data_IF_459838757970
#
_entry.id   IF_459838757970
#
_cell.length_a   1.000
_cell.length_b   1.000
_cell.length_c   1.000
_cell.angle_alpha   90.00
_cell.angle_beta   90.00
_cell.angle_gamma   90.00
#
_symmetry.space_group_name_H-M   'P 1'
#
loop_
_entity.id
_entity.type
_entity.pdbx_description
1 polymer ?
#
# COMPACT_ATOMS: atom_id res chain seq x y z
N UNK A 1 -1.63 17.67 26.31
CA UNK A 1 -2.76 16.54 27.10
C UNK A 1 -3.09 16.50 26.05
N UNK A 2 -4.44 17.39 25.55
CA UNK A 2 -5.42 16.72 24.38
C UNK A 2 -4.73 16.38 23.33
N UNK A 3 -3.09 16.96 23.34
CA UNK A 3 -2.57 16.77 21.65
C UNK A 3 -2.05 15.32 21.62
N UNK A 4 -1.66 14.80 22.78
CA UNK A 4 -1.23 13.38 22.92
C UNK A 4 -2.40 12.19 22.88
N UNK A 5 -3.27 12.48 23.46
CA UNK A 5 -4.34 11.94 22.99
C UNK A 5 -5.27 11.94 21.61
N UNK A 6 -5.34 13.52 20.86
CA UNK A 6 -5.44 13.29 19.62
C UNK A 6 -4.74 12.38 18.57
N UNK A 7 -3.01 12.41 18.79
CA UNK A 7 -2.25 11.70 18.00
C UNK A 7 -2.78 10.20 18.30
N UNK A 8 -2.42 9.81 19.25
CA UNK A 8 -2.96 8.55 19.09
C UNK A 8 -4.28 8.06 18.73
N UNK A 9 -5.71 8.58 19.14
CA UNK A 9 -6.73 8.39 18.33
C UNK A 9 -6.67 8.80 16.81
N UNK A 10 -5.40 9.45 16.11
CA UNK A 10 -5.63 9.18 14.57
C UNK A 10 -4.62 8.49 14.56
N UNK A 11 -3.67 7.52 14.88
CA UNK A 11 -2.80 6.42 15.01
C UNK A 11 -4.11 5.24 14.90
N UNK A 12 -4.75 4.85 15.27
CA UNK A 12 -5.36 4.09 15.60
C UNK A 12 -6.86 4.12 14.44
N UNK A 13 -7.31 5.53 14.06
CA UNK A 13 -7.80 5.60 12.76
C UNK A 13 -7.23 5.33 11.67
N UNK A 14 -5.75 5.53 11.69
CA UNK A 14 -4.95 5.14 11.07
C UNK A 14 -5.02 3.69 10.21
N UNK A 15 -4.72 3.34 11.21
CA UNK A 15 -4.93 1.24 11.23
C UNK A 15 -6.10 0.51 11.34
N UNK A 16 -6.99 1.38 11.53
CA UNK A 16 -8.43 1.16 11.36
C UNK A 16 -8.97 1.35 9.58
N UNK A 17 -8.49 2.20 9.18
CA UNK A 17 -8.58 2.73 7.79
C UNK A 17 -7.63 1.77 7.34
N UNK A 18 -6.64 1.31 7.52
CA UNK A 18 -5.80 0.16 6.86
C UNK A 18 -6.26 -0.67 6.42
N UNK A 19 -7.11 -1.83 7.58
CA UNK A 19 -7.51 -2.80 7.67
C UNK A 19 -8.97 -2.70 6.84
N UNK A 20 -9.40 -1.35 6.55
CA UNK A 20 -10.75 -1.53 5.75
C UNK A 20 -10.29 -1.53 4.23
N UNK A 21 -9.09 -1.00 4.05
CA UNK A 21 -8.74 -0.89 2.87
C UNK A 21 -8.51 -1.99 2.44
N UNK A 22 -7.88 -2.67 3.36
CA UNK A 22 -7.14 -3.99 3.13
C UNK A 22 -8.40 -5.12 2.94
N UNK A 23 -9.56 -4.86 3.56
CA UNK A 23 -10.51 -5.55 3.60
C UNK A 23 -11.25 -5.68 1.98
N UNK A 24 -11.27 -4.14 1.81
CA UNK A 24 -12.20 -4.00 0.28
C UNK A 24 -11.22 -3.92 -0.72
N UNK A 25 -9.86 -4.28 -0.72
CA UNK A 25 -9.11 -4.89 -1.95
C UNK A 25 -9.16 -6.16 -1.86
N UNK A 26 -9.50 -7.33 -0.72
CA UNK A 26 -9.60 -9.04 -1.01
C UNK A 26 -10.22 -8.88 -2.56
N UNK A 27 -11.05 -8.91 -2.85
CA UNK A 27 -12.10 -9.09 -4.06
C UNK A 27 -11.42 -8.99 -5.28
N UNK A 28 -10.16 -7.91 -5.15
CA UNK A 28 -9.30 -7.92 -6.40
C UNK A 28 -8.22 -8.92 -6.33
N UNK A 29 -8.05 -9.12 -5.42
CA UNK A 29 -7.20 -11.15 -5.23
C UNK A 29 -5.63 -10.62 -5.06
N UNK A 30 -4.92 -9.68 -4.38
CA UNK A 30 -3.69 -9.13 -4.13
C UNK A 30 -2.83 -10.74 -4.39
N UNK A 31 -1.66 -10.51 -4.53
CA UNK A 31 -0.77 -11.56 -4.00
C UNK A 31 0.30 -11.01 -2.86
N UNK A 32 0.51 -9.74 -2.61
CA UNK A 32 0.95 -9.07 -1.69
C UNK A 32 0.91 -7.76 -1.94
N UNK A 33 0.44 -6.96 -0.60
CA UNK A 33 0.50 -5.50 -0.38
C UNK A 33 1.57 -4.95 0.42
N UNK A 34 2.23 -3.87 0.01
CA UNK A 34 3.30 -3.56 0.52
C UNK A 34 2.67 -1.79 1.01
N UNK A 35 2.94 -1.35 2.43
CA UNK A 35 2.87 -0.22 3.00
C UNK A 35 3.93 0.71 2.66
N UNK A 36 4.42 1.67 2.26
CA UNK A 36 5.68 2.81 2.25
C UNK A 36 5.60 3.81 2.35
N UNK A 37 6.37 4.73 2.48
CA UNK A 37 6.40 5.92 2.62
C UNK A 37 6.23 6.26 4.22
N UNK A 38 5.78 7.69 4.87
CA UNK A 38 5.78 7.95 5.89
C UNK A 38 5.16 7.16 6.91
N UNK A 39 4.52 6.28 6.51
CA UNK A 39 3.11 5.30 7.35
C UNK A 39 4.00 3.90 7.59
N UNK A 40 4.88 4.04 6.90
CA UNK A 40 6.20 2.63 7.00
C UNK A 40 7.17 3.28 7.94
N UNK A 41 7.03 3.81 7.81
CA UNK A 41 8.60 4.91 8.85
C UNK A 41 8.12 4.78 9.97
N UNK A 42 6.33 5.22 10.29
CA UNK A 42 5.75 5.54 11.48
C UNK A 42 5.77 7.07 11.64
N UNK A 43 6.15 7.88 11.12
CA UNK A 43 6.48 8.83 10.84
C UNK A 43 5.23 10.20 10.44
N UNK A 44 4.16 9.04 10.47
CA UNK A 44 2.36 9.34 9.59
C UNK A 44 2.24 10.89 10.32
N UNK A 45 1.28 11.59 10.07
CA UNK A 45 0.75 12.52 10.16
C UNK A 45 -1.01 12.60 10.03
N UNK A 46 -1.68 13.70 10.48
CA UNK A 46 -2.71 13.70 10.08
C UNK A 46 -2.72 13.89 8.61
N UNK A 47 -2.00 14.78 8.28
CA UNK A 47 -1.91 14.96 6.64
C UNK A 47 -1.43 13.64 5.83
N UNK A 48 -0.59 12.57 6.63
CA UNK A 48 0.46 11.79 5.86
C UNK A 48 -0.93 10.95 4.85
N UNK A 49 -0.58 10.83 3.37
CA UNK A 49 -1.51 9.82 2.91
C UNK A 49 -0.84 8.73 2.81
N UNK A 50 -1.57 7.46 2.81
CA UNK A 50 -1.35 6.46 2.83
C UNK A 50 -0.76 6.02 1.59
N UNK A 51 0.50 5.02 1.02
CA UNK A 51 0.70 4.80 -0.36
C UNK A 51 0.90 3.24 0.09
N UNK A 52 0.46 2.69 -0.89
CA UNK A 52 0.37 1.34 -0.89
C UNK A 52 0.98 0.58 -2.52
N UNK A 53 1.67 -0.33 -2.31
CA UNK A 53 1.96 -0.89 -3.03
C UNK A 53 1.47 -2.32 -3.44
N UNK A 54 0.67 -3.06 -4.63
CA UNK A 54 0.20 -3.98 -4.71
C UNK A 54 0.91 -4.89 -5.69
N UNK A 55 1.06 -6.19 -5.52
CA UNK A 55 1.58 -7.04 -6.15
C UNK A 55 0.37 -8.17 -6.63
N UNK A 56 0.21 -8.39 -8.35
CA UNK A 56 -0.80 -9.45 -8.68
C UNK A 56 -0.49 -9.79 -9.53
N UNK A 57 -0.61 -10.95 -9.66
CA UNK A 57 -0.65 -11.29 -11.76
C UNK A 57 -1.90 -10.81 -12.52
N UNK A 58 -1.60 -10.40 -13.39
CA UNK A 58 -2.71 -9.62 -14.02
C UNK A 58 -2.20 -9.36 -15.38
N UNK A 59 -3.01 -9.86 -16.55
CA UNK A 59 -3.25 -9.05 -17.93
C UNK A 59 -3.80 -7.57 -17.89
N UNK A 60 -4.00 -7.07 -17.35
CA UNK A 60 -4.72 -5.76 -17.88
C UNK A 60 -3.41 -4.69 -17.57
N UNK A 61 -3.61 -3.45 -18.69
CA UNK A 61 -2.57 -2.30 -17.97
C UNK A 61 -2.48 -1.47 -16.97
N UNK A 62 -1.59 -1.27 -17.17
CA UNK A 62 -1.10 -0.33 -15.83
C UNK A 62 -2.25 0.47 -15.40
N UNK A 63 -2.83 1.19 -16.25
CA UNK A 63 -3.78 1.97 -15.81
C UNK A 63 -5.05 1.77 -15.39
N UNK A 64 -5.51 0.52 -16.33
CA UNK A 64 -6.53 -0.09 -16.25
C UNK A 64 -6.80 -1.17 -14.73
N UNK A 65 -5.39 -1.51 -14.26
CA UNK A 65 -5.47 -1.96 -12.77
C UNK A 65 -6.04 -1.01 -11.76
N UNK A 66 -5.02 0.42 -12.04
CA UNK A 66 -5.54 1.18 -11.27
C UNK A 66 -6.88 1.68 -11.11
N UNK A 67 -7.86 1.80 -12.66
CA UNK A 67 -9.17 1.38 -12.42
C UNK A 67 -9.97 0.66 -11.42
N UNK A 68 -9.26 -0.67 -11.68
CA UNK A 68 -10.20 -1.53 -10.67
C UNK A 68 -10.28 -1.32 -9.29
N UNK A 69 -8.86 -0.94 -8.65
CA UNK A 69 -8.65 -0.37 -7.57
C UNK A 69 -9.86 0.36 -6.90
N UNK A 70 -9.51 1.65 -7.77
CA UNK A 70 -10.19 2.82 -7.21
C UNK A 70 -12.02 2.55 -7.22
N UNK A 71 -12.34 0.90 -7.87
CA UNK A 71 -13.44 0.92 -8.11
C UNK A 71 -13.88 -0.19 -6.31
N UNK A 72 -12.45 -0.29 -6.32
CA UNK A 72 -13.33 -1.64 -4.54
C UNK A 72 -12.94 -0.43 -3.19
N UNK A 73 -12.34 0.43 -3.26
CA UNK A 73 -12.19 2.08 -2.06
C UNK A 73 -13.76 2.40 -1.60
N UNK A 74 -13.84 2.06 -0.42
CA UNK A 74 -15.06 2.68 0.32
C UNK A 74 -15.32 3.77 -0.40
N UNK A 75 -16.62 4.57 -0.02
CA UNK A 75 -16.88 6.23 -0.51
C UNK A 75 -15.89 6.58 0.63
N UNK A 76 -15.37 8.18 0.35
CA UNK A 76 -15.01 8.67 1.45
C UNK A 76 -13.68 8.25 2.08
N UNK A 77 -12.82 7.36 1.34
CA UNK A 77 -11.72 7.32 1.29
C UNK A 77 -10.71 8.05 1.33
N UNK A 78 -9.97 8.86 2.27
CA UNK A 78 -9.02 9.59 2.02
C UNK A 78 -8.02 9.36 1.27
N UNK A 79 -6.96 10.63 1.19
CA UNK A 79 -5.82 10.49 0.49
C UNK A 79 -4.80 9.06 0.39
N UNK A 80 -5.01 7.83 -0.98
CA UNK A 80 -4.67 6.56 -0.74
C UNK A 80 -3.85 6.58 -2.20
N UNK A 81 -2.51 6.51 -2.48
CA UNK A 81 -1.92 6.58 -3.53
C UNK A 81 -1.92 4.71 -3.82
N UNK A 82 -2.60 4.16 -4.81
CA UNK A 82 -1.97 3.31 -4.87
C UNK A 82 -1.40 2.76 -6.18
N UNK A 83 -0.04 2.06 -6.23
CA UNK A 83 0.64 1.25 -7.72
C UNK A 83 0.24 -0.02 -7.80
N UNK A 84 0.02 -0.47 -8.92
CA UNK A 84 -0.32 -1.98 -9.03
C UNK A 84 0.87 -2.74 -9.85
N UNK A 85 1.63 -3.86 -9.37
CA UNK A 85 2.71 -3.87 -10.66
C UNK A 85 2.62 -5.81 -10.21
N UNK A 86 2.86 -6.17 -11.63
CA UNK A 86 2.63 -7.67 -11.57
C UNK A 86 4.09 -8.22 -10.70
N UNK A 87 4.60 -9.25 -10.62
CA UNK A 87 5.62 -10.00 -10.15
C UNK A 87 6.56 -9.73 -10.55
N UNK A 88 6.27 -10.10 -11.83
CA UNK A 88 7.37 -10.35 -13.16
C UNK A 88 8.17 -8.61 -13.42
N UNK A 89 6.72 -7.56 -13.61
CA UNK A 89 7.86 -6.17 -13.27
C UNK A 89 7.97 -5.73 -12.10
N UNK A 90 7.81 -6.55 -10.96
CA UNK A 90 8.44 -6.07 -9.83
C UNK A 90 9.87 -6.78 -9.77
N UNK A 91 10.03 -7.79 -10.40
CA UNK A 91 11.45 -8.45 -10.28
C UNK A 91 12.33 -7.71 -11.25
N UNK A 92 11.49 -7.46 -12.18
CA UNK A 92 12.54 -6.80 -13.34
C UNK A 92 13.21 -5.33 -12.85
N UNK A 93 12.07 -4.85 -12.01
CA UNK A 93 12.62 -3.56 -11.61
C UNK A 93 13.81 -3.38 -10.65
N UNK A 94 13.42 -4.63 -9.57
CA UNK A 94 14.47 -5.24 -8.72
C UNK A 94 16.29 -5.46 -9.60
N UNK A 95 15.77 -6.21 -10.56
CA UNK A 95 17.18 -6.34 -11.20
C UNK A 95 17.86 -5.09 -12.57
N UNK A 96 17.17 -4.69 -12.30
CA UNK A 96 17.68 -3.28 -13.15
C UNK A 96 18.08 -2.26 -11.89
N UNK A 97 18.21 -2.26 -10.78
CA UNK A 97 18.42 -1.77 -9.40
C UNK A 97 17.59 -0.25 -9.84
N UNK A 98 16.30 -0.55 -10.08
CA UNK A 98 15.18 1.23 -9.41
C UNK A 98 15.10 1.23 -8.81
N UNK A 99 15.46 2.79 -8.27
CA UNK A 99 15.20 2.90 -6.97
C UNK A 99 13.92 2.87 -6.02
N UNK A 100 12.75 2.86 -7.13
CA UNK A 100 11.62 3.22 -6.10
C UNK A 100 11.40 1.34 -5.70
N UNK A 101 11.80 0.19 -6.33
CA UNK A 101 12.04 -1.15 -5.95
C UNK A 101 12.77 -1.55 -5.29
N UNK A 102 13.96 -1.09 -4.65
CA UNK A 102 15.18 -0.80 -3.92
C UNK A 102 14.39 -0.21 -2.67
N UNK A 103 13.74 0.99 -2.67
CA UNK A 103 13.38 1.37 -1.44
C UNK A 103 12.49 0.54 -0.47
N UNK A 104 11.16 0.11 -1.78
CA UNK A 104 10.80 -0.90 -1.35
C UNK A 104 10.58 -1.99 -0.64
N UNK A 105 11.65 -3.11 -0.96
CA UNK A 105 12.33 -3.59 -0.46
C UNK A 105 13.09 -3.46 0.86
N UNK A 106 13.67 -2.27 1.15
CA UNK A 106 14.32 -1.66 2.72
C UNK A 106 13.49 -1.24 3.06
N UNK A 107 12.39 -0.26 2.98
CA UNK A 107 11.43 0.43 3.79
C UNK A 107 10.02 -0.11 3.91
N UNK A 108 9.80 -0.49 2.95
CA UNK A 108 8.05 -1.57 2.40
C UNK A 108 7.68 -2.22 3.92
N UNK A 109 6.68 -2.16 4.11
CA UNK A 109 6.17 -3.21 5.14
C UNK A 109 5.31 -3.86 4.21
N UNK A 110 5.38 -5.34 4.53
CA UNK A 110 4.64 -6.34 3.62
C UNK A 110 3.12 -6.43 4.69
N UNK A 111 2.29 -6.12 4.77
CA UNK A 111 1.11 -5.83 5.49
C UNK A 111 -0.20 -6.92 5.15
N UNK A 112 0.21 -8.06 3.67
CA UNK A 112 -1.21 -8.60 3.09
C UNK A 112 0.22 -9.74 2.17
N UNK A 113 -0.19 -11.21 2.51
CA UNK A 113 0.00 -11.78 1.35
C UNK A 113 1.84 -11.96 2.52
N UNK A 114 2.41 -12.78 1.16
CA UNK A 114 3.70 -13.94 1.78
C UNK A 114 5.15 -13.22 1.24
N UNK A 115 5.89 -13.08 1.79
CA UNK A 115 7.20 -12.48 1.39
C UNK A 115 7.78 -13.41 0.05
N UNK A 116 8.11 -13.08 -0.77
CA UNK A 116 8.69 -14.17 -1.59
C UNK A 116 10.43 -14.14 -1.30
N UNK A 117 10.59 -15.85 -0.65
CA UNK A 117 12.14 -15.79 -0.49
C UNK A 117 12.87 -16.15 -1.49
N UNK A 118 13.83 -15.70 -1.86
CA UNK A 118 14.60 -15.97 -3.63
C UNK A 118 16.01 -16.49 -2.38
#
# INVERSE_FOLDING_TARGET
MRRSGRARGQRRNGEAELRRLLDALRPYGPDRVYLFGSWARGEEDDLSDLDLVIIKRTAAPFFDRLREVARLLPAGTGGVDILVYTPEEFQTMQQEGNAFAEMLVEEGRLIYGRQVES
#
